data_IF_861462769072
#
_entry.id   IF_861462769072
#
_cell.length_a   1.000
_cell.length_b   1.000
_cell.length_c   1.000
_cell.angle_alpha   90.00
_cell.angle_beta   90.00
_cell.angle_gamma   90.00
#
_symmetry.space_group_name_H-M   'P 1'
#
loop_
_entity.id
_entity.type
_entity.pdbx_description
1 polymer ?
#
# COMPACT_ATOMS: atom_id res chain seq x y z
N UNK A 1 -9.59 -4.18 19.00
CA UNK A 1 -9.67 -3.57 20.48
C UNK A 1 -11.39 -3.60 20.50
N UNK A 2 -11.98 -3.73 21.75
CA UNK A 2 -13.04 -3.29 21.89
C UNK A 2 -12.90 -1.56 22.28
N UNK A 3 -13.76 -0.71 21.62
CA UNK A 3 -13.38 0.83 21.53
C UNK A 3 -14.64 1.18 22.52
N UNK A 4 -14.45 1.99 23.07
CA UNK A 4 -15.77 3.16 23.71
C UNK A 4 -15.88 4.11 22.46
N UNK A 5 -16.92 3.93 21.79
CA UNK A 5 -16.58 4.74 20.52
C UNK A 5 -17.92 6.36 21.01
N UNK A 6 -17.79 6.68 21.90
CA UNK A 6 -17.90 7.77 22.34
C UNK A 6 -16.78 8.71 22.58
N UNK A 7 -15.83 7.53 22.45
CA UNK A 7 -14.49 8.64 22.91
C UNK A 7 -13.74 8.53 20.89
N UNK A 8 -14.40 8.35 20.33
CA UNK A 8 -13.95 8.27 18.76
C UNK A 8 -14.11 9.48 18.30
N UNK A 9 -12.94 10.43 18.29
CA UNK A 9 -12.92 11.75 17.27
C UNK A 9 -11.92 11.68 16.00
N UNK A 10 -12.20 13.20 15.66
CA UNK A 10 -11.56 13.50 14.35
C UNK A 10 -10.04 14.15 15.49
N UNK A 11 -9.83 14.35 16.40
CA UNK A 11 -8.32 14.33 16.79
C UNK A 11 -7.30 13.68 17.30
N UNK A 12 -6.66 14.18 15.99
CA UNK A 12 -4.98 13.32 16.19
C UNK A 12 -4.32 13.24 17.33
N UNK A 13 -4.47 14.66 17.83
CA UNK A 13 -3.68 14.68 19.48
C UNK A 13 -3.90 13.80 20.45
N UNK A 14 -2.42 13.00 20.74
CA UNK A 14 -1.86 12.05 21.99
C UNK A 14 -3.41 11.06 21.70
N UNK A 15 -3.49 10.33 20.07
CA UNK A 15 -4.37 9.67 20.18
C UNK A 15 -3.91 8.64 19.30
N UNK A 16 -4.15 7.11 19.26
CA UNK A 16 -4.32 6.43 17.89
C UNK A 16 -4.97 6.32 16.79
N UNK A 17 -4.40 6.06 15.64
CA UNK A 17 -5.40 6.05 14.50
C UNK A 17 -6.61 4.77 14.28
N UNK A 18 -7.58 5.13 13.91
CA UNK A 18 -8.27 3.52 13.98
C UNK A 18 -8.28 3.23 12.19
N UNK A 19 -7.92 2.19 12.27
CA UNK A 19 -8.21 1.68 11.09
C UNK A 19 -9.48 1.62 10.33
N UNK A 20 -10.05 2.29 9.36
CA UNK A 20 -10.90 2.81 8.71
C UNK A 20 -11.07 1.38 7.49
N UNK A 21 -11.01 0.53 7.50
CA UNK A 21 -11.31 -0.84 6.53
C UNK A 21 -12.36 -0.60 5.51
N UNK A 22 -13.57 0.52 5.75
CA UNK A 22 -14.11 0.39 4.67
C UNK A 22 -13.88 1.55 3.60
N UNK A 23 -13.34 2.73 4.02
CA UNK A 23 -12.96 3.79 3.61
C UNK A 23 -11.04 3.39 2.71
N UNK A 24 -10.84 2.28 3.49
CA UNK A 24 -9.43 2.33 2.81
C UNK A 24 -9.44 1.52 1.42
N UNK A 25 -8.10 2.26 0.59
CA UNK A 25 -8.25 2.16 -0.61
C UNK A 25 -7.19 0.77 -0.97
N UNK A 26 -7.87 -0.49 -1.17
CA UNK A 26 -7.11 -2.05 -1.43
C UNK A 26 -6.04 -1.61 -2.81
N UNK A 27 -6.07 -1.15 -3.61
CA UNK A 27 -5.21 -0.70 -4.62
C UNK A 27 -3.98 -0.59 -4.53
N UNK A 28 -3.41 -0.28 -2.99
CA UNK A 28 -2.52 0.54 -2.26
C UNK A 28 -1.57 -0.50 -1.63
N UNK A 29 -0.65 -0.62 -1.48
CA UNK A 29 0.47 -1.56 -0.58
C UNK A 29 0.29 -0.92 0.63
N UNK A 30 0.21 -0.01 1.06
CA UNK A 30 -0.25 1.02 2.02
C UNK A 30 -1.47 1.17 2.77
N UNK A 31 -1.58 0.98 4.01
CA UNK A 31 -2.95 1.68 4.53
C UNK A 31 -3.58 3.21 4.10
N UNK A 32 -4.43 3.32 3.92
CA UNK A 32 -5.03 4.88 3.64
C UNK A 32 -5.26 5.03 5.16
N UNK A 33 -4.70 6.79 5.17
CA UNK A 33 -5.28 7.51 6.79
C UNK A 33 -6.63 7.49 6.64
N UNK A 34 -7.00 7.36 8.20
CA UNK A 34 -8.53 7.93 8.78
C UNK A 34 -8.43 8.92 9.41
N UNK A 35 -9.55 9.68 9.38
CA UNK A 35 -9.92 10.70 10.42
C UNK A 35 -10.69 10.18 11.78
N UNK A 36 -10.49 8.85 11.47
CA UNK A 36 -10.91 8.39 13.37
C UNK A 36 -9.77 8.26 13.94
N UNK A 37 -9.81 8.75 15.22
CA UNK A 37 -9.03 8.19 16.28
C UNK A 37 -9.21 8.33 17.61
N UNK A 38 -8.52 7.15 18.23
CA UNK A 38 -8.82 6.61 20.14
C UNK A 38 -7.94 7.38 20.94
N UNK A 39 -7.86 8.51 21.96
CA UNK A 39 -7.04 8.71 23.15
C UNK A 39 -6.68 7.91 23.59
N UNK A 40 -5.25 7.92 23.45
CA UNK A 40 -4.07 7.17 24.10
C UNK A 40 -4.31 7.10 25.56
N UNK A 41 -5.22 7.71 26.33
CA UNK A 41 -5.40 7.85 28.05
C UNK A 41 -6.78 6.86 28.17
N UNK A 42 -7.87 6.62 26.51
CA UNK A 42 -9.11 5.74 26.36
C UNK A 42 -8.65 4.22 27.16
N UNK A 43 -9.31 3.63 27.54
CA UNK A 43 -9.44 2.39 28.19
C UNK A 43 -9.64 1.56 26.90
N UNK A 44 -8.63 0.78 26.62
CA UNK A 44 -8.61 -0.11 25.53
C UNK A 44 -8.75 -1.65 26.18
N UNK A 45 -10.34 -2.35 25.56
CA UNK A 45 -10.10 -3.88 25.91
C UNK A 45 -9.80 -5.04 24.72
N UNK A 46 -9.63 -6.16 24.52
CA UNK A 46 -9.19 -6.63 23.72
C UNK A 46 -9.17 -8.37 23.99
N UNK A 47 -10.46 -9.13 23.00
CA UNK A 47 -10.65 -10.09 23.11
C UNK A 47 -9.75 -10.94 23.43
N UNK A 48 -10.29 -12.11 24.63
CA UNK A 48 -9.48 -13.38 25.36
C UNK A 48 -8.79 -14.05 23.87
N UNK A 49 -7.23 -14.34 23.93
CA UNK A 49 -6.74 -14.96 22.51
C UNK A 49 -5.79 -14.08 21.78
N UNK A 50 -5.92 -12.88 21.86
CA UNK A 50 -5.70 -11.71 21.12
C UNK A 50 -4.18 -11.46 21.84
N UNK A 51 -3.29 -11.14 21.34
CA UNK A 51 -1.87 -10.82 22.02
C UNK A 51 -1.73 -9.58 22.74
N UNK A 52 -3.12 -8.79 22.47
CA UNK A 52 -3.25 -7.65 22.98
C UNK A 52 -2.15 -6.54 22.80
N UNK A 53 -1.66 -5.43 23.69
CA UNK A 53 -1.29 -4.36 23.42
C UNK A 53 0.19 -4.07 23.23
N UNK A 54 0.79 -5.62 23.11
CA UNK A 54 2.55 -5.64 22.90
C UNK A 54 2.54 -5.75 21.15
N UNK A 55 1.66 -6.41 20.65
CA UNK A 55 1.07 -6.67 19.26
C UNK A 55 1.17 -4.95 18.82
N UNK A 56 0.50 -4.38 19.34
CA UNK A 56 -0.30 -2.81 19.07
C UNK A 56 1.07 -1.72 18.81
N UNK A 57 2.04 -2.03 19.85
CA UNK A 57 2.77 -1.44 20.11
C UNK A 57 3.99 -1.02 18.90
N UNK A 58 3.96 -1.96 18.88
CA UNK A 58 5.19 -2.12 17.31
C UNK A 58 5.15 -1.58 16.28
N UNK A 59 6.27 -1.12 15.54
CA UNK A 59 6.50 0.02 14.95
C UNK A 59 5.44 0.17 13.56
N UNK A 60 6.29 -1.20 12.96
CA UNK A 60 5.71 -1.76 11.56
C UNK A 60 4.90 -2.71 11.37
N UNK A 61 3.61 -2.93 10.65
CA UNK A 61 2.67 -3.62 10.92
C UNK A 61 2.17 -4.17 9.58
N UNK A 62 1.77 -5.25 9.01
CA UNK A 62 0.76 -6.08 8.14
C UNK A 62 -0.29 -6.55 8.69
N UNK A 63 -1.51 -5.40 7.32
CA UNK A 63 -2.76 -5.60 8.08
C UNK A 63 -3.91 -6.00 6.76
N UNK A 64 -4.55 -7.01 7.47
CA UNK A 64 -5.14 -7.47 6.32
C UNK A 64 -6.78 -7.59 6.68
N UNK A 65 -7.72 -7.61 5.46
CA UNK A 65 -9.21 -7.65 5.85
C UNK A 65 -9.49 -9.11 6.51
N UNK A 66 -10.27 -10.27 7.26
CA UNK A 66 -10.47 -11.13 7.82
C UNK A 66 -11.45 -12.00 6.72
N UNK A 67 -12.42 -10.99 6.13
CA UNK A 67 -12.95 -11.10 5.06
C UNK A 67 -13.11 -10.18 3.64
N UNK A 68 -12.77 -10.82 2.30
CA UNK A 68 -13.09 -10.15 1.32
C UNK A 68 -11.37 -9.58 1.18
N UNK A 69 -10.36 -10.10 1.51
CA UNK A 69 -9.13 -9.86 1.52
C UNK A 69 -8.78 -9.86 0.05
N UNK A 70 -8.46 -8.35 -0.17
CA UNK A 70 -8.35 -8.34 -1.18
C UNK A 70 -6.16 -8.39 -1.46
N UNK A 71 -5.63 -8.59 -0.33
CA UNK A 71 -4.00 -8.47 -0.50
C UNK A 71 -3.48 -7.77 0.97
N UNK A 72 -2.53 -7.74 1.72
CA UNK A 72 -1.94 -7.48 2.62
C UNK A 72 -0.98 -5.93 2.55
N UNK A 73 -1.53 -5.32 3.80
CA UNK A 73 -1.31 -4.00 3.87
C UNK A 73 -0.30 -3.59 4.98
N UNK A 74 0.88 -2.84 4.45
CA UNK A 74 2.08 -2.12 5.45
C UNK A 74 1.01 -0.94 6.06
N UNK A 75 1.46 -0.97 7.04
CA UNK A 75 1.67 0.12 7.80
C UNK A 75 3.00 0.45 9.34
N UNK A 76 3.14 1.77 9.06
CA UNK A 76 4.51 2.04 10.32
C UNK A 76 3.74 3.39 11.28
N UNK A 77 2.29 3.45 11.06
CA UNK A 77 1.64 4.50 11.93
C UNK A 77 1.54 3.90 13.36
N UNK A 78 0.93 4.27 14.74
CA UNK A 78 0.01 3.87 15.60
C UNK A 78 -1.41 3.75 15.34
N UNK A 79 -1.49 2.74 14.96
CA UNK A 79 -2.92 1.95 14.50
C UNK A 79 -3.83 1.16 15.56
N UNK A 80 -5.21 1.76 15.62
CA UNK A 80 -5.81 0.36 16.40
C UNK A 80 -6.01 -0.04 15.16
N UNK A 81 -7.05 -1.40 16.02
CA UNK A 81 -7.90 -2.48 15.12
C UNK A 81 -9.21 -2.40 15.83
N UNK A 82 -9.85 -1.68 15.11
CA UNK A 82 -11.72 -2.20 15.65
C UNK A 82 -12.00 -3.07 15.59
N UNK A 83 -12.76 -3.93 16.51
CA UNK A 83 -13.35 -5.15 16.43
C UNK A 83 -12.72 -6.35 15.81
N UNK A 84 -13.37 -7.36 14.99
CA UNK A 84 -12.60 -8.88 14.28
C UNK A 84 -12.57 -8.46 12.81
N UNK A 85 -12.64 -7.16 12.09
CA UNK A 85 -12.85 -7.14 10.15
C UNK A 85 -11.57 -6.90 9.92
N UNK A 86 -10.14 -7.11 10.54
CA UNK A 86 -9.27 -6.75 10.47
C UNK A 86 -8.07 -7.50 11.33
N UNK A 87 -6.61 -7.95 10.78
CA UNK A 87 -5.88 -8.68 11.41
C UNK A 87 -4.72 -8.03 11.31
N UNK A 88 -3.59 -8.35 12.20
CA UNK A 88 -2.52 -7.85 11.80
C UNK A 88 -1.60 -8.83 12.17
N UNK A 89 -0.16 -8.37 11.59
CA UNK A 89 1.03 -9.23 12.00
C UNK A 89 2.31 -8.00 12.27
N UNK A 90 2.93 -7.82 13.19
CA UNK A 90 3.90 -6.56 13.76
C UNK A 90 5.25 -7.02 14.36
N UNK A 91 6.17 -5.74 14.46
CA UNK A 91 7.39 -6.52 14.23
C UNK A 91 8.38 -4.70 14.56
N UNK A 92 9.03 -4.50 15.13
CA UNK A 92 10.48 -3.46 15.25
C UNK A 92 11.06 -3.25 13.92
N UNK A 93 11.34 -4.62 13.70
CA UNK A 93 12.20 -5.09 12.46
C UNK A 93 11.34 -4.41 11.15
N UNK A 94 11.52 -3.92 10.62
CA UNK A 94 11.20 -3.30 9.31
C UNK A 94 11.42 -4.30 8.19
N UNK A 95 12.12 -4.69 8.13
CA UNK A 95 13.10 -5.31 7.29
C UNK A 95 12.53 -6.57 6.78
N UNK A 96 12.65 -7.20 8.02
CA UNK A 96 11.50 -8.33 8.18
C UNK A 96 10.56 -8.80 7.79
N UNK A 97 9.54 -7.06 7.94
CA UNK A 97 8.03 -7.19 7.99
C UNK A 97 7.73 -6.78 6.23
N UNK A 98 8.88 -6.03 5.77
CA UNK A 98 8.78 -5.53 3.89
C UNK A 98 9.09 -7.13 3.68
N UNK A 99 9.59 -7.94 3.75
CA UNK A 99 10.19 -9.07 3.48
C UNK A 99 8.74 -10.27 3.43
N UNK A 100 8.15 -10.03 4.71
CA UNK A 100 6.71 -10.68 4.56
C UNK A 100 5.76 -10.30 3.78
N UNK A 101 6.01 -8.92 4.06
CA UNK A 101 4.92 -8.29 2.88
C UNK A 101 4.66 -8.85 1.51
N UNK A 102 6.04 -8.62 1.33
CA UNK A 102 6.48 -9.34 -0.06
C UNK A 102 5.66 -10.54 -0.21
N UNK A 103 6.45 -11.54 0.50
CA UNK A 103 6.43 -12.92 0.48
C UNK A 103 4.11 -13.25 0.54
N UNK A 104 3.40 -12.63 1.65
CA UNK A 104 2.28 -12.64 2.02
C UNK A 104 1.38 -12.19 0.54
N UNK A 105 1.64 -11.07 -0.31
CA UNK A 105 1.28 -10.57 -1.16
C UNK A 105 1.56 -11.53 -3.02
N UNK A 106 2.45 -12.42 -2.64
CA UNK A 106 3.21 -13.08 -3.91
C UNK A 106 2.12 -13.86 -3.99
N UNK A 107 2.13 -14.10 -5.42
CA UNK A 107 0.92 -14.68 -6.49
C UNK A 107 1.43 -16.57 -5.80
N UNK A 108 2.41 -17.12 -5.58
CA UNK A 108 2.26 -18.43 -5.37
C UNK A 108 1.43 -18.26 -3.48
N UNK A 109 1.42 -17.17 -2.52
CA UNK A 109 1.00 -17.31 -1.96
C UNK A 109 -0.66 -16.92 -1.98
N UNK A 110 -0.99 -16.53 -2.98
CA UNK A 110 -2.13 -15.72 -2.55
C UNK A 110 -2.87 -17.08 -3.66
N UNK A 111 -2.37 -18.22 -4.16
CA UNK A 111 -2.87 -19.42 -4.63
C UNK A 111 -2.86 -20.51 -3.93
N UNK A 112 -1.80 -20.56 -2.66
CA UNK A 112 -2.06 -21.40 -1.30
C UNK A 112 -2.90 -21.37 -0.68
N UNK A 113 -3.27 -19.71 -0.51
CA UNK A 113 -4.37 -19.22 0.30
C UNK A 113 -5.81 -19.75 -0.35
N UNK A 114 -6.06 -18.97 -1.36
CA UNK A 114 -7.17 -19.72 -1.83
C UNK A 114 -7.33 -20.91 -2.39
N UNK A 115 -6.31 -21.97 -3.11
CA UNK A 115 -6.83 -23.25 -2.75
C UNK A 115 -7.01 -24.16 -1.65
N UNK A 116 -6.59 -23.68 -0.46
CA UNK A 116 -7.03 -24.56 1.19
C UNK A 116 -7.95 -23.72 1.97
N UNK A 117 -8.41 -22.46 1.52
CA UNK A 117 -9.50 -21.58 2.05
C UNK A 117 -10.93 -21.84 1.38
N UNK A 118 -11.15 -21.81 0.39
CA UNK A 118 -11.87 -21.22 -0.82
C UNK A 118 -12.47 -22.55 -0.68
N UNK A 119 -13.88 -22.42 -0.04
CA UNK A 119 -15.02 -23.52 -1.00
C UNK A 119 -15.84 -23.37 -2.53
N UNK A 120 -16.11 -23.79 -2.66
CA UNK A 120 -16.97 -23.55 -4.29
C UNK A 120 -17.45 -23.30 -4.31
N UNK A 121 -18.50 -22.31 -3.04
CA UNK A 121 -20.08 -22.14 -3.23
C UNK A 121 -19.48 -21.03 -2.93
N UNK A 122 -17.91 -20.54 -2.05
CA UNK A 122 -17.93 -19.24 -1.36
C UNK A 122 -17.76 -18.20 -2.29
N UNK A 123 -18.09 -16.61 -1.81
CA UNK A 123 -17.89 -15.99 -2.79
C UNK A 123 -16.48 -14.91 -2.57
N UNK A 124 -16.14 -15.41 -1.24
CA UNK A 124 -14.70 -14.82 -0.96
C UNK A 124 -14.58 -15.90 0.41
N UNK A 125 -13.14 -16.27 0.88
CA UNK A 125 -12.73 -17.19 1.99
C UNK A 125 -12.41 -16.48 2.79
N UNK A 126 -12.53 -17.02 4.38
CA UNK A 126 -12.10 -16.01 5.48
C UNK A 126 -9.86 -16.36 5.79
N UNK A 127 -9.39 -15.04 5.90
CA UNK A 127 -7.87 -15.32 6.01
C UNK A 127 -8.10 -15.14 7.29
N UNK A 128 -7.81 -16.08 8.44
CA UNK A 128 -7.02 -15.89 9.32
C UNK A 128 -5.87 -15.97 9.82
N UNK A 129 -4.98 -15.95 10.85
CA UNK A 129 -3.42 -15.88 11.12
C UNK A 129 -3.14 -16.91 11.51
N UNK A 130 -4.36 -18.07 11.60
CA UNK A 130 -3.87 -19.63 12.07
C UNK A 130 -4.18 -20.54 10.76
N UNK A 131 -4.61 -19.51 9.45
CA UNK A 131 -4.66 -20.60 8.11
C UNK A 131 -3.22 -20.09 7.31
N UNK A 132 -2.45 -18.85 8.25
CA UNK A 132 -1.45 -18.00 7.39
C UNK A 132 -0.67 -18.89 8.41
N UNK A 133 -0.13 -19.05 9.67
CA UNK A 133 0.19 -19.92 9.96
C UNK A 133 0.79 -21.20 9.28
N UNK A 134 -0.84 -22.38 9.07
CA UNK A 134 -0.68 -23.06 8.48
C UNK A 134 -0.11 -23.22 7.37
N UNK A 135 -0.31 -22.70 6.51
CA UNK A 135 -0.33 -23.13 4.69
C UNK A 135 0.81 -21.84 4.16
N UNK A 136 1.16 -20.94 5.21
CA UNK A 136 1.86 -19.93 4.12
C UNK A 136 3.42 -20.59 4.69
N UNK A 137 4.57 -21.23 3.95
CA UNK A 137 5.87 -21.61 4.84
C UNK A 137 6.74 -19.90 3.84
N UNK A 138 7.48 -19.63 4.76
CA UNK A 138 8.62 -18.77 4.41
C UNK A 138 9.75 -19.53 4.45
N UNK A 139 10.38 -18.93 3.19
CA UNK A 139 11.47 -19.78 2.52
C UNK A 139 12.93 -19.24 3.31
N UNK A 140 13.64 -20.91 3.68
CA UNK A 140 14.88 -20.65 4.45
C UNK A 140 15.57 -19.81 3.59
N UNK A 141 16.09 -19.03 4.54
CA UNK A 141 17.48 -17.78 4.12
C UNK A 141 18.60 -18.33 4.24
N UNK A 142 19.80 -18.76 3.41
CA UNK A 142 20.72 -19.06 3.81
C UNK A 142 21.85 -18.01 3.30
N UNK A 143 23.27 -18.21 3.49
CA UNK A 143 24.04 -16.85 2.74
C UNK A 143 24.14 -17.14 1.35
N UNK A 144 23.51 -17.77 0.53
CA UNK A 144 23.79 -18.33 -0.81
C UNK A 144 22.56 -17.59 -1.68
N UNK A 145 21.25 -17.39 -0.47
CA UNK A 145 20.17 -16.59 -1.44
C UNK A 145 19.87 -15.26 -0.32
N UNK A 146 20.72 -15.07 0.46
CA UNK A 146 20.08 -13.89 0.96
C UNK A 146 20.43 -12.80 0.15
N UNK A 147 21.17 -12.25 -0.63
CA UNK A 147 21.25 -11.60 -1.65
C UNK A 147 19.31 -11.06 -2.59
N UNK A 148 18.32 -12.18 -2.66
CA UNK A 148 17.68 -12.23 -3.27
C UNK A 148 16.70 -11.92 -2.35
N UNK A 149 16.15 -12.24 -0.98
CA UNK A 149 15.97 -11.42 -0.10
C UNK A 149 15.76 -9.55 -0.11
N UNK A 150 17.27 -9.35 0.29
CA UNK A 150 17.66 -8.23 0.09
C UNK A 150 17.06 -7.75 -0.78
N UNK A 151 17.43 -7.76 -2.12
CA UNK A 151 16.56 -7.60 -3.24
C UNK A 151 15.11 -7.13 -2.90
N UNK A 152 14.19 -8.26 -2.51
CA UNK A 152 12.80 -8.01 -2.48
C UNK A 152 12.82 -7.19 -1.52
N UNK A 153 13.05 -7.19 -0.39
CA UNK A 153 12.92 -6.01 0.59
C UNK A 153 13.41 -4.51 -0.02
N UNK A 154 14.26 -4.32 -0.68
CA UNK A 154 14.68 -2.92 -1.65
C UNK A 154 13.42 -2.44 -2.37
N UNK A 155 13.07 -3.02 -2.87
CA UNK A 155 11.95 -3.59 -4.14
C UNK A 155 10.68 -3.39 -3.42
N UNK A 156 10.29 -3.80 -2.28
CA UNK A 156 9.10 -3.66 -1.31
C UNK A 156 9.05 -2.15 -1.07
N UNK A 157 10.48 -1.60 -0.56
CA UNK A 157 10.53 -0.07 -0.35
C UNK A 157 10.56 0.67 -1.62
N UNK A 158 11.34 0.07 -2.66
CA UNK A 158 10.93 1.58 -3.67
C UNK A 158 8.91 1.49 -3.98
N UNK A 159 8.71 0.14 -4.12
CA UNK A 159 7.09 0.00 -4.29
C UNK A 159 6.13 0.75 -3.17
N UNK A 160 6.53 0.93 -2.16
CA UNK A 160 5.83 2.03 -0.82
C UNK A 160 6.26 3.06 -1.03
N UNK A 161 7.44 3.44 -1.74
CA UNK A 161 7.43 5.04 -2.18
C UNK A 161 7.36 5.84 -3.46
N UNK A 162 6.52 4.67 -3.86
CA UNK A 162 5.69 5.17 -5.06
C UNK A 162 4.36 5.73 -4.64
N UNK A 163 3.78 5.35 -3.86
CA UNK A 163 2.79 5.75 -3.10
C UNK A 163 2.40 7.07 -2.03
N UNK A 164 4.40 6.87 -1.88
CA UNK A 164 4.28 8.19 -0.86
C UNK A 164 4.24 9.59 -1.70
N UNK A 165 4.23 9.48 -3.26
CA UNK A 165 4.59 10.68 -4.29
C UNK A 165 2.67 11.59 -4.37
N UNK A 166 3.53 13.04 -4.26
CA UNK A 166 2.40 14.10 -4.22
C UNK A 166 2.45 14.90 -5.26
N UNK A 167 1.53 15.48 -6.00
CA UNK A 167 2.06 16.52 -6.79
C UNK A 167 2.43 17.63 -6.95
N UNK A 168 3.05 17.66 -5.77
CA UNK A 168 4.14 19.00 -5.09
C UNK A 168 5.32 18.18 -5.51
N UNK A 169 5.84 16.94 -5.35
CA UNK A 169 7.30 16.16 -5.92
C UNK A 169 7.39 16.27 -6.99
N UNK A 170 6.28 16.61 -8.33
CA UNK A 170 5.85 16.84 -9.81
C UNK A 170 5.55 18.03 -10.01
N UNK A 171 5.46 19.23 -9.36
CA UNK A 171 5.12 20.44 -10.08
C UNK A 171 5.41 21.40 -8.81
N UNK A 172 6.27 22.84 -9.38
CA UNK A 172 6.69 23.26 -8.40
C UNK A 172 5.75 24.59 -7.91
N UNK A 173 5.33 24.65 -6.49
CA UNK A 173 3.88 25.57 -6.48
C UNK A 173 4.52 26.41 -5.29
N UNK A 174 6.06 27.18 -5.63
CA UNK A 174 6.98 27.95 -5.54
C UNK A 174 6.08 29.82 -5.39
N UNK A 175 5.67 30.60 -4.72
CA UNK A 175 5.54 31.76 -5.26
C UNK A 175 3.85 32.06 -5.44
N UNK A 176 3.05 31.12 -5.22
CA UNK A 176 1.67 30.89 -4.93
C UNK A 176 0.89 31.46 -3.94
N UNK A 177 0.64 33.03 -3.85
CA UNK A 177 0.05 33.15 -2.55
C UNK A 177 -1.64 32.87 -3.05
N UNK A 178 -2.46 32.52 -3.79
CA UNK A 178 -3.91 32.24 -4.06
C UNK A 178 -4.06 30.99 -3.35
N UNK A 179 -4.88 30.55 -2.57
CA UNK A 179 -5.25 29.26 -2.07
C UNK A 179 -6.74 28.37 -2.64
N UNK A 180 -7.42 29.40 -3.27
CA UNK A 180 -8.33 28.15 -4.54
C UNK A 180 -8.39 28.62 -5.71
N UNK A 181 -8.97 27.53 -6.66
CA UNK A 181 -8.61 27.75 -8.13
C UNK A 181 -10.16 27.46 -8.02
N UNK A 182 -10.62 27.76 -9.37
CA UNK A 182 -11.93 27.50 -9.92
C UNK A 182 -11.46 26.19 -11.12
N UNK A 183 -10.06 26.10 -11.55
CA UNK A 183 -10.20 24.65 -12.34
C UNK A 183 -8.41 24.39 -12.11
N UNK A 184 -7.98 23.41 -13.09
CA UNK A 184 -7.10 22.91 -13.11
C UNK A 184 -7.04 22.29 -14.27
N UNK A 185 -5.79 22.13 -15.27
CA UNK A 185 -5.84 21.77 -16.43
C UNK A 185 -4.11 21.27 -16.63
N UNK A 186 -3.92 20.55 -17.69
CA UNK A 186 -2.67 20.04 -18.05
C UNK A 186 -2.36 21.00 -20.00
N UNK A 187 -1.32 21.84 -19.72
CA UNK A 187 -1.26 22.63 -21.24
C UNK A 187 0.31 22.52 -21.55
N UNK A 188 0.34 21.21 -22.16
CA UNK A 188 1.92 20.74 -22.86
C UNK A 188 2.03 20.23 -21.85
N UNK A 189 3.78 20.60 -21.23
CA UNK A 189 4.69 21.04 -20.06
C UNK A 189 4.23 21.57 -18.51
N UNK A 190 2.82 22.29 -18.93
CA UNK A 190 2.62 22.63 -17.58
C UNK A 190 1.45 22.79 -16.70
N UNK A 191 0.65 22.80 -15.68
CA UNK A 191 0.03 22.21 -15.09
C UNK A 191 -0.38 23.98 -14.93
N UNK A 192 -1.87 24.07 -15.32
CA UNK A 192 -2.48 25.53 -15.39
C UNK A 192 -3.64 25.93 -13.83
N UNK A 193 -3.61 26.60 -13.57
CA UNK A 193 -4.17 27.20 -12.32
C UNK A 193 -5.11 28.53 -12.95
N UNK A 194 -6.54 27.64 -12.89
CA UNK A 194 -7.54 29.02 -13.44
C UNK A 194 -7.90 29.90 -12.01
N UNK A 195 -7.98 31.39 -11.78
CA UNK A 195 -8.53 31.95 -11.13
C UNK A 195 -9.58 33.11 -11.78
N UNK A 196 -10.94 33.28 -11.57
CA UNK A 196 -11.64 34.61 -12.01
C UNK A 196 -11.05 34.49 -13.51
N UNK A 197 -10.79 33.97 -14.37
CA UNK A 197 -10.70 34.31 -15.74
C UNK A 197 -8.66 33.90 -15.92
N UNK A 198 -7.88 34.66 -14.97
CA UNK A 198 -6.69 34.52 -14.53
C UNK A 198 -6.29 33.00 -14.57
N UNK A 199 -4.80 32.79 -15.48
CA UNK A 199 -3.88 31.84 -15.87
C UNK A 199 -2.99 31.77 -14.73
N UNK A 200 -2.72 31.19 -14.02
CA UNK A 200 -1.04 30.68 -13.26
C UNK A 200 -0.53 29.22 -14.19
N UNK A 201 0.45 29.70 -14.66
CA UNK A 201 1.14 28.36 -15.18
C UNK A 201 2.59 27.80 -14.57
N UNK A 202 2.67 26.46 -14.00
CA UNK A 202 3.47 25.90 -13.39
C UNK A 202 3.75 24.85 -14.15
N UNK A 203 5.26 24.57 -14.22
CA UNK A 203 6.32 23.41 -14.88
C UNK A 203 6.19 22.40 -14.32
N UNK A 204 6.04 21.03 -15.15
CA UNK A 204 6.25 20.20 -14.38
C UNK A 204 7.36 19.76 -14.85
N UNK A 205 7.74 19.10 -13.35
CA UNK A 205 9.44 18.73 -13.87
C UNK A 205 9.66 17.45 -14.40
N UNK A 206 8.74 16.48 -14.09
CA UNK A 206 8.77 14.91 -14.91
C UNK A 206 7.40 14.07 -14.77
N UNK A 207 7.33 12.97 -15.58
CA UNK A 207 6.38 12.66 -15.61
C UNK A 207 5.51 13.39 -16.31
N UNK A 208 5.42 13.79 -17.71
CA UNK A 208 3.92 14.60 -17.42
C UNK A 208 2.53 13.81 -17.79
N UNK A 209 3.05 12.64 -18.48
CA UNK A 209 1.90 11.94 -18.70
C UNK A 209 0.96 11.25 -17.40
N UNK A 210 2.05 10.80 -16.15
CA UNK A 210 1.24 10.63 -15.16
C UNK A 210 0.59 11.50 -14.52
N UNK A 211 1.13 12.53 -14.50
CA UNK A 211 0.46 13.92 -13.89
C UNK A 211 -0.87 14.32 -14.34
N UNK A 212 -0.75 14.41 -16.26
CA UNK A 212 -1.92 14.23 -16.42
C UNK A 212 -3.21 12.93 -16.37
N UNK A 213 -2.45 11.66 -16.10
CA UNK A 213 -3.67 10.83 -15.91
C UNK A 213 -4.70 11.58 -14.40
N UNK A 214 -3.68 11.25 -13.16
CA UNK A 214 -3.74 11.79 -12.04
C UNK A 214 -5.14 12.66 -12.33
N UNK A 215 -4.25 14.16 -12.50
CA UNK A 215 -5.34 15.38 -12.41
C UNK A 215 -6.63 14.97 -13.57
N UNK A 216 -6.81 14.56 -14.52
CA UNK A 216 -7.85 13.75 -15.29
C UNK A 216 -8.95 12.84 -14.49
N UNK A 217 -8.49 12.22 -13.66
CA UNK A 217 -8.88 11.23 -12.99
C UNK A 217 -9.42 11.34 -11.70
N UNK A 218 -8.96 12.28 -10.97
CA UNK A 218 -9.55 12.77 -9.80
C UNK A 218 -10.23 14.08 -9.56
N UNK A 219 -9.98 15.14 -10.34
CA UNK A 219 -10.33 16.61 -10.60
C UNK A 219 -11.89 16.35 -11.70
N UNK A 220 -11.62 15.70 -12.47
CA UNK A 220 -12.95 15.36 -13.21
C UNK A 220 -13.81 15.12 -12.48
N UNK A 221 -14.47 14.22 -11.36
CA UNK A 221 -15.63 14.20 -10.59
C UNK A 221 -15.89 15.58 -9.89
N UNK A 222 -14.66 16.27 -9.26
CA UNK A 222 -14.98 17.75 -8.67
C UNK A 222 -15.21 18.37 -9.23
N UNK A 223 -14.82 18.99 -10.44
CA UNK A 223 -15.29 19.91 -11.30
C UNK A 223 -16.93 19.84 -11.90
N UNK A 224 -17.28 18.77 -11.96
CA UNK A 224 -18.80 18.78 -12.32
C UNK A 224 -19.60 19.39 -11.11
N UNK A 225 -19.16 19.77 -10.22
CA UNK A 225 -20.27 20.46 -8.98
C UNK A 225 -20.10 21.68 -9.60
N UNK A 226 -20.94 22.39 -9.94
CA UNK A 226 -20.76 24.14 -10.48
C UNK A 226 -20.46 25.19 -9.45
N UNK A 227 -20.25 24.90 -7.65
CA UNK A 227 -19.63 25.42 -6.81
C UNK A 227 -18.31 25.16 -5.88
N UNK A 228 -18.02 23.74 -6.89
CA UNK A 228 -16.41 23.66 -5.32
C UNK A 228 -15.40 24.49 -6.50
N UNK A 229 -14.43 25.29 -5.46
CA UNK A 229 -13.10 25.46 -5.72
C UNK A 229 -12.07 24.27 -5.09
N UNK A 230 -11.25 24.55 -6.04
CA UNK A 230 -10.06 23.68 -5.48
C UNK A 230 -9.18 24.26 -4.87
N UNK A 231 -8.59 23.25 -3.84
CA UNK A 231 -7.70 24.11 -2.61
C UNK A 231 -6.09 24.04 -2.94
N UNK A 232 -5.25 24.82 -2.68
CA UNK A 232 -3.87 24.73 -2.77
C UNK A 232 -3.59 23.49 -2.25
N UNK A 233 -3.76 23.48 -0.93
CA UNK A 233 -3.20 22.50 -0.34
C UNK A 233 -3.56 20.83 -0.65
N UNK A 234 -4.80 20.49 -1.00
CA UNK A 234 -5.56 19.51 -1.14
C UNK A 234 -4.71 19.12 -2.60
N UNK A 235 -4.84 20.17 -3.75
CA UNK A 235 -4.15 19.68 -4.89
C UNK A 235 -2.39 19.42 -4.52
N UNK A 236 -1.71 20.58 -3.48
CA UNK A 236 0.03 20.34 -3.49
C UNK A 236 -0.15 18.48 -2.90
N UNK A 237 -1.39 18.00 -1.96
CA UNK A 237 -0.97 16.97 -2.05
C UNK A 237 -1.79 15.52 -2.49
N UNK A 238 -2.27 15.97 -3.27
CA UNK A 238 -2.79 14.97 -4.56
C UNK A 238 -1.71 13.68 -4.49
N UNK A 239 -2.15 12.31 -4.19
CA UNK A 239 -1.76 11.45 -4.45
C UNK A 239 -1.13 11.21 -6.13
N UNK A 240 -0.03 11.09 -6.54
CA UNK A 240 0.64 10.83 -7.72
C UNK A 240 0.83 9.36 -8.07
N UNK A 241 0.76 8.20 -7.42
CA UNK A 241 1.24 7.13 -8.05
C UNK A 241 1.23 6.42 -9.48
N UNK A 242 2.27 5.91 -9.76
CA UNK A 242 2.54 5.09 -10.81
C UNK A 242 2.12 3.16 -10.31
N UNK A 243 1.15 3.40 -10.96
CA UNK A 243 0.39 1.84 -10.69
C UNK A 243 1.47 1.10 -11.70
N UNK A 244 1.85 1.47 -13.07
CA UNK A 244 2.68 0.65 -14.08
C UNK A 244 3.88 0.47 -13.57
N UNK A 245 4.45 1.17 -13.06
CA UNK A 245 5.87 1.36 -12.57
C UNK A 245 5.68 0.14 -11.52
N UNK A 246 4.69 0.41 -10.39
CA UNK A 246 4.72 -0.61 -8.95
C UNK A 246 4.35 -1.80 -10.04
N UNK A 247 3.31 -2.02 -10.18
CA UNK A 247 3.02 -3.26 -11.24
C UNK A 247 4.47 -4.49 -11.60
N UNK A 248 5.56 -3.49 -12.72
CA UNK A 248 6.36 -4.10 -13.00
C UNK A 248 7.37 -4.61 -11.77
N UNK A 249 7.87 -3.66 -10.84
CA UNK A 249 8.32 -4.06 -9.79
C UNK A 249 7.61 -5.54 -8.59
N UNK A 250 6.06 -5.66 -8.64
CA UNK A 250 5.55 -6.33 -8.38
C UNK A 250 5.63 -7.63 -8.91
N UNK A 251 6.01 -7.53 -10.07
CA UNK A 251 5.94 -8.56 -10.78
C UNK A 251 7.27 -9.18 -10.98
N UNK A 252 8.20 -8.33 -10.31
CA UNK A 252 9.77 -8.63 -10.46
C UNK A 252 9.63 -9.95 -8.92
N UNK A 253 9.16 -8.87 -7.79
CA UNK A 253 9.09 -9.80 -6.36
C UNK A 253 8.77 -10.81 -6.72
N UNK A 254 7.51 -10.92 -7.16
CA UNK A 254 6.81 -12.66 -7.74
C UNK A 254 7.91 -13.66 -8.14
N UNK A 255 8.48 -13.02 -9.17
CA UNK A 255 9.36 -14.01 -9.74
C UNK A 255 10.89 -14.30 -8.88
N UNK A 256 11.40 -13.15 -7.99
CA UNK A 256 12.29 -13.73 -7.02
C UNK A 256 11.78 -14.43 -5.86
N UNK A 257 10.35 -14.26 -5.49
CA UNK A 257 9.52 -15.43 -4.36
C UNK A 257 9.71 -16.56 -4.97
N UNK A 258 8.79 -16.72 -6.32
CA UNK A 258 9.11 -17.57 -6.86
C UNK A 258 10.14 -18.45 -6.56
N UNK A 259 11.56 -17.80 -7.26
CA UNK A 259 13.34 -18.79 -7.08
C UNK A 259 13.28 -19.04 -5.56
N UNK A 260 13.08 -18.30 -4.75
CA UNK A 260 12.80 -18.78 -3.13
C UNK A 260 12.10 -20.08 -2.69
N UNK A 261 10.82 -20.12 -3.26
CA UNK A 261 9.96 -21.29 -3.22
C UNK A 261 10.77 -22.53 -3.56
N UNK A 262 11.15 -22.40 -4.72
CA UNK A 262 11.11 -23.59 -5.60
C UNK A 262 12.79 -23.82 -6.04
N UNK A 263 13.57 -23.16 -5.10
CA UNK A 263 15.14 -22.94 -5.10
C UNK A 263 16.12 -22.68 -6.53
N UNK A 264 15.18 -21.77 -7.26
CA UNK A 264 15.69 -21.60 -9.08
C UNK A 264 16.98 -21.04 -8.70
N UNK A 265 17.73 -21.85 -9.20
CA UNK A 265 19.67 -21.32 -8.97
C UNK A 265 19.20 -19.11 -9.44
N UNK A 266 19.58 -18.47 -9.10
CA UNK A 266 19.56 -17.42 -10.03
C UNK A 266 21.26 -16.93 -9.08
N UNK A 267 22.18 -16.47 -9.94
CA UNK A 267 23.58 -16.28 -10.11
C UNK A 267 23.59 -14.77 -10.10
N UNK A 268 23.19 -14.08 -10.27
CA UNK A 268 23.35 -12.52 -10.39
C UNK A 268 21.39 -11.66 -10.00
N UNK A 269 21.81 -10.38 -9.39
CA UNK A 269 20.67 -9.31 -9.59
C UNK A 269 20.81 -8.48 -10.08
N UNK A 270 20.13 -7.84 -11.46
CA UNK A 270 20.48 -6.48 -11.82
C UNK A 270 19.21 -6.12 -12.12
N UNK A 271 19.41 -4.49 -12.07
CA UNK A 271 17.98 -3.63 -12.38
C UNK A 271 17.53 -4.04 -13.99
N UNK A 272 18.71 -4.64 -14.77
CA UNK A 272 18.30 -4.88 -16.48
C UNK A 272 18.15 -6.17 -16.86
N UNK A 273 17.95 -7.26 -15.81
CA UNK A 273 17.86 -8.97 -15.54
C UNK A 273 16.48 -9.14 -15.06
N UNK A 274 15.73 -8.39 -15.44
CA UNK A 274 14.03 -8.45 -15.05
C UNK A 274 13.83 -10.35 -15.98
N UNK A 275 13.87 -10.00 -17.14
CA UNK A 275 13.14 -11.17 -18.24
C UNK A 275 14.03 -12.02 -18.00
N UNK A 276 15.31 -12.13 -17.57
CA UNK A 276 16.38 -13.35 -17.38
C UNK A 276 15.91 -13.81 -16.06
N UNK A 277 15.49 -13.56 -14.68
CA UNK A 277 14.95 -14.08 -13.80
C UNK A 277 13.59 -14.50 -14.08
N UNK A 278 13.08 -14.01 -15.08
CA UNK A 278 11.61 -14.78 -15.49
C UNK A 278 11.50 -15.82 -16.23
N UNK A 279 12.46 -15.91 -16.94
CA UNK A 279 12.88 -17.17 -17.87
C UNK A 279 13.71 -18.12 -17.28
N UNK A 280 14.04 -18.15 -15.72
CA UNK A 280 14.76 -19.06 -15.49
C UNK A 280 13.46 -19.67 -14.46
N UNK A 281 12.62 -18.70 -14.26
CA UNK A 281 11.36 -19.15 -12.60
C UNK A 281 10.63 -20.10 -14.23
N UNK A 282 9.59 -19.76 -14.84
CA UNK A 282 9.14 -19.96 -16.19
C UNK A 282 9.68 -21.36 -16.45
N UNK A 283 11.10 -22.09 -16.55
CA UNK A 283 11.28 -23.49 -16.73
C UNK A 283 10.45 -24.45 -15.89
N UNK A 284 10.34 -24.13 -14.67
CA UNK A 284 9.92 -24.48 -13.22
C UNK A 284 8.25 -24.96 -13.81
N UNK A 285 7.97 -26.41 -13.68
CA UNK A 285 6.66 -26.37 -14.18
C UNK A 285 5.74 -25.96 -13.08
N UNK A 286 5.71 -25.26 -11.81
CA UNK A 286 4.94 -24.95 -11.08
C UNK A 286 4.46 -23.28 -11.36
N UNK A 287 5.77 -22.47 -11.97
CA UNK A 287 5.43 -21.37 -12.70
C UNK A 287 4.13 -20.71 -13.41
N UNK A 288 3.55 -21.54 -14.25
CA UNK A 288 2.53 -21.33 -15.65
C UNK A 288 1.04 -21.17 -14.57
N UNK A 289 0.74 -22.48 -12.89
CA UNK A 289 -0.09 -22.49 -12.22
C UNK A 289 0.48 -21.11 -10.94
N UNK A 290 1.37 -20.21 -11.34
CA UNK A 290 1.01 -19.40 -10.13
C UNK A 290 1.15 -18.15 -10.45
#
# INVERSE_FOLDING_TARGET
GELNKKLISNNSENAYEIFDYKNNDYNKIKISKSDKFYPKNGKITFPQGSQGIITFGQQYKIIWRTKYSVGFQYCDREILLEGNQSLTISSNNKKEILYLLSLLNSKIVKLILEKNLRQEQEQAFFVAITSIKQYVRVPKITKENQFIKDEIIKRTEEMLLLEEKTLSDFVGFSGIMLQKFDDVEIEGSNLILKHNGDKIKLKIKSNIKLVSETIQKELKEELKSENKKINLADLKNLPVIDFEKQKKIKDYIDDLVFALYFNVSINEISRNKFDKIKNLCSKNKCYPIC
#
